data_IF_403439201916
#
_entry.id   IF_403439201916
#
_cell.length_a   1.000
_cell.length_b   1.000
_cell.length_c   1.000
_cell.angle_alpha   90.00
_cell.angle_beta   90.00
_cell.angle_gamma   90.00
#
_symmetry.space_group_name_H-M   'P 1'
#
loop_
_entity.id
_entity.type
_entity.pdbx_description
1 polymer ?
#
# COMPACT_ATOMS: atom_id res chain seq x y z
N UNK A 1 21.90 -23.44 -8.43
CA UNK A 1 22.14 -22.96 -7.23
C UNK A 1 21.38 -21.32 -7.64
N UNK A 2 20.03 -21.37 -7.00
CA UNK A 2 19.59 -20.19 -6.88
C UNK A 2 20.27 -19.27 -5.66
N UNK A 3 20.52 -18.10 -5.99
CA UNK A 3 21.08 -17.33 -5.17
C UNK A 3 20.69 -16.87 -3.86
N UNK A 4 20.95 -17.47 -2.34
CA UNK A 4 20.21 -17.05 -1.13
C UNK A 4 19.14 -16.02 -1.13
N UNK A 5 17.86 -16.18 -0.79
CA UNK A 5 17.07 -15.21 -0.63
C UNK A 5 17.31 -14.30 0.51
N UNK A 6 17.81 -13.11 0.24
CA UNK A 6 17.85 -12.08 0.77
C UNK A 6 16.87 -11.41 1.63
N UNK A 7 16.99 -11.42 3.02
CA UNK A 7 15.79 -11.55 4.19
C UNK A 7 14.66 -10.17 3.40
N UNK A 8 13.58 -10.58 3.39
CA UNK A 8 12.57 -9.48 2.72
C UNK A 8 12.48 -8.46 3.82
N UNK A 9 13.09 -6.93 3.34
CA UNK A 9 12.88 -6.05 4.32
C UNK A 9 11.14 -5.83 4.09
N UNK A 10 10.44 -6.17 5.33
CA UNK A 10 9.41 -6.18 5.62
C UNK A 10 9.21 -4.45 6.12
N UNK A 11 8.18 -3.79 5.89
CA UNK A 11 7.96 -2.50 5.91
C UNK A 11 7.92 -2.51 7.48
N UNK A 12 7.89 -1.09 7.77
CA UNK A 12 7.97 -1.03 9.44
C UNK A 12 7.90 0.70 9.41
N UNK A 13 7.38 0.98 11.20
CA UNK A 13 7.14 2.15 11.56
C UNK A 13 8.02 2.76 11.26
N UNK A 14 9.37 2.73 10.85
CA UNK A 14 11.21 3.50 10.64
C UNK A 14 11.12 4.07 9.24
N UNK A 15 9.88 3.44 8.43
CA UNK A 15 10.05 4.01 6.73
C UNK A 15 9.87 5.72 6.87
N UNK A 16 11.18 5.95 5.99
CA UNK A 16 11.74 7.06 5.83
C UNK A 16 11.89 7.57 3.83
N UNK A 17 11.67 8.45 3.60
CA UNK A 17 12.38 9.01 1.98
C UNK A 17 10.86 9.23 1.19
N UNK A 18 11.04 8.86 -0.19
CA UNK A 18 10.08 9.16 -1.29
C UNK A 18 9.92 7.71 -0.92
N UNK A 19 8.60 7.07 -1.19
CA UNK A 19 8.11 5.78 -1.74
C UNK A 19 7.65 6.45 -2.55
N UNK A 20 8.26 6.04 -4.13
CA UNK A 20 7.21 6.72 -5.45
C UNK A 20 6.32 5.59 -5.99
N UNK A 21 4.78 6.71 -6.31
CA UNK A 21 3.75 5.58 -6.74
C UNK A 21 4.35 5.37 -7.95
N UNK A 22 4.08 4.05 -8.79
CA UNK A 22 4.18 4.01 -10.17
C UNK A 22 3.18 3.90 -10.78
N UNK A 23 3.20 3.87 -12.00
CA UNK A 23 2.30 3.50 -13.47
C UNK A 23 2.26 1.90 -13.44
N UNK A 24 1.18 1.61 -14.10
CA UNK A 24 1.56 0.31 -14.96
C UNK A 24 1.87 0.75 -16.25
N UNK A 25 2.85 0.47 -16.92
CA UNK A 25 3.12 0.44 -18.45
C UNK A 25 2.03 -0.54 -19.14
N UNK A 26 1.61 0.17 -20.67
CA UNK A 26 0.98 -0.50 -21.26
C UNK A 26 1.57 -0.50 -22.53
N UNK A 27 1.20 -1.76 -23.25
CA UNK A 27 1.29 -1.50 -25.03
C UNK A 27 0.35 -0.88 -25.92
N UNK A 28 0.83 -0.30 -27.53
CA UNK A 28 -0.67 0.36 -27.58
C UNK A 28 -1.81 -0.66 -28.19
N UNK A 29 -1.98 -1.71 -27.84
CA UNK A 29 -2.89 -2.83 -27.70
C UNK A 29 -3.92 -2.57 -26.20
N UNK A 30 -3.28 -2.09 -25.25
CA UNK A 30 -3.83 -2.29 -23.94
C UNK A 30 -2.90 -3.41 -23.00
N UNK A 31 -2.26 -4.50 -23.65
CA UNK A 31 -1.52 -5.51 -23.12
C UNK A 31 -0.39 -4.76 -21.58
N UNK A 32 0.11 -5.91 -21.17
CA UNK A 32 1.24 -4.91 -19.79
C UNK A 32 2.30 -5.13 -20.96
N UNK A 33 3.13 -3.92 -20.61
CA UNK A 33 4.48 -3.35 -21.58
C UNK A 33 5.39 -3.65 -20.38
N UNK A 34 5.88 -5.31 -20.48
CA UNK A 34 6.63 -5.36 -19.19
C UNK A 34 8.31 -5.15 -19.34
N UNK A 35 8.59 -4.91 -21.05
CA UNK A 35 10.31 -3.77 -20.81
C UNK A 35 9.93 -2.77 -20.42
N UNK A 36 8.82 -1.73 -20.77
CA UNK A 36 8.88 -0.38 -20.14
C UNK A 36 8.77 -0.77 -18.81
N UNK A 37 7.76 -1.53 -17.75
CA UNK A 37 8.27 -1.87 -16.25
C UNK A 37 9.46 -2.21 -16.00
N UNK A 38 10.76 -2.62 -16.23
CA UNK A 38 11.45 -2.79 -16.42
C UNK A 38 12.75 -1.70 -16.37
N UNK A 39 12.29 -0.56 -18.04
CA UNK A 39 12.73 0.79 -17.94
C UNK A 39 12.39 1.46 -16.41
N UNK A 40 11.03 1.59 -16.25
CA UNK A 40 10.60 2.21 -15.24
C UNK A 40 11.14 1.88 -14.01
N UNK A 41 11.26 0.64 -13.53
CA UNK A 41 11.84 0.44 -12.42
C UNK A 41 13.13 0.68 -12.22
N UNK A 42 13.90 0.58 -13.41
CA UNK A 42 15.49 0.97 -13.19
C UNK A 42 15.53 2.92 -13.14
N UNK A 43 14.44 3.47 -13.89
CA UNK A 43 14.60 4.73 -13.65
C UNK A 43 14.27 5.29 -11.94
N UNK A 44 12.94 4.42 -11.23
CA UNK A 44 12.93 4.61 -9.71
C UNK A 44 14.42 4.76 -9.18
N UNK A 45 14.51 3.66 -9.47
CA UNK A 45 15.62 3.16 -8.43
C UNK A 45 16.79 3.96 -8.54
N UNK A 46 17.55 4.72 -9.69
CA UNK A 46 18.43 5.47 -10.08
C UNK A 46 18.06 7.13 -9.91
N UNK A 47 16.66 7.64 -9.41
CA UNK A 47 16.04 8.21 -8.88
C UNK A 47 16.32 8.62 -6.94
N UNK A 48 16.82 7.43 -6.59
CA UNK A 48 17.19 7.11 -5.30
C UNK A 48 16.30 7.34 -3.99
N UNK A 49 14.72 6.43 -5.22
CA UNK A 49 13.87 6.29 -4.01
C UNK A 49 14.28 5.37 -2.92
N UNK A 50 13.42 5.33 -1.81
CA UNK A 50 13.40 4.81 -0.76
C UNK A 50 12.97 3.36 -0.58
N UNK A 51 12.06 3.53 -1.74
CA UNK A 51 10.83 2.37 -2.12
C UNK A 51 9.90 2.69 -3.26
N UNK A 52 9.28 2.33 -3.18
CA UNK A 52 8.26 2.02 -4.32
C UNK A 52 7.11 1.27 -4.18
N UNK A 53 6.22 2.39 -4.62
CA UNK A 53 4.57 1.63 -4.32
C UNK A 53 3.56 1.03 -5.63
N UNK A 54 3.16 0.28 -6.11
CA UNK A 54 2.73 -0.66 -7.11
C UNK A 54 1.59 -0.65 -6.79
N UNK A 55 0.42 -0.89 -8.32
CA UNK A 55 -0.90 -1.01 -7.94
C UNK A 55 -2.00 -0.39 -7.15
N UNK A 56 -1.25 0.52 -6.74
CA UNK A 56 -1.99 2.24 -6.25
C UNK A 56 -2.97 1.95 -7.67
N UNK A 57 -3.61 3.89 -7.24
CA UNK A 57 -4.58 4.18 -8.02
C UNK A 57 -4.23 4.97 -9.42
N UNK A 58 -2.85 5.34 -9.06
CA UNK A 58 -2.05 5.61 -10.24
C UNK A 58 -1.80 4.62 -11.20
N UNK A 59 -1.93 3.08 -10.47
CA UNK A 59 -0.99 2.22 -11.21
C UNK A 59 -2.47 1.34 -11.95
N UNK A 60 -3.63 1.82 -11.73
CA UNK A 60 -4.43 1.31 -12.18
C UNK A 60 -5.01 0.22 -11.81
N UNK A 61 -4.82 -0.54 -10.62
CA UNK A 61 -4.94 -1.62 -10.27
C UNK A 61 -6.22 -2.48 -10.83
N UNK A 62 -7.75 -1.66 -10.59
CA UNK A 62 -8.79 -1.92 -10.68
C UNK A 62 -9.17 -2.23 -12.18
N UNK A 63 -7.98 -1.90 -12.82
CA UNK A 63 -8.37 -2.37 -14.37
C UNK A 63 -7.67 -3.33 -14.77
N UNK A 64 -6.90 -4.22 -14.10
CA UNK A 64 -5.83 -5.27 -14.71
C UNK A 64 -6.77 -6.49 -13.86
N UNK A 65 -6.58 -7.58 -14.74
CA UNK A 65 -7.15 -9.28 -14.20
C UNK A 65 -6.01 -9.55 -13.01
N UNK A 66 -6.43 -10.23 -12.11
CA UNK A 66 -5.91 -11.00 -11.17
C UNK A 66 -4.17 -11.15 -11.43
N UNK A 67 -4.64 -12.06 -12.74
CA UNK A 67 -3.34 -12.26 -13.93
C UNK A 67 -2.42 -11.55 -13.76
N UNK A 68 -2.71 -10.29 -14.42
CA UNK A 68 -1.96 -9.53 -15.12
C UNK A 68 -1.47 -8.43 -13.48
N UNK A 69 -2.17 -8.35 -12.64
CA UNK A 69 -1.44 -7.89 -11.33
C UNK A 69 -0.32 -8.93 -11.11
N UNK A 70 -0.68 -9.91 -11.05
CA UNK A 70 0.10 -10.97 -10.33
C UNK A 70 1.20 -11.14 -10.94
N UNK A 71 1.09 -11.25 -12.82
CA UNK A 71 2.32 -11.14 -13.39
C UNK A 71 3.29 -9.15 -13.35
N UNK A 72 2.84 -8.32 -13.27
CA UNK A 72 2.94 -7.37 -13.00
C UNK A 72 4.13 -7.37 -11.57
N UNK A 73 3.24 -7.52 -10.79
CA UNK A 73 4.44 -7.84 -9.24
C UNK A 73 5.36 -8.50 -9.27
N UNK A 74 5.69 -9.60 -9.76
CA UNK A 74 6.76 -10.39 -10.34
C UNK A 74 7.54 -10.16 -11.09
N UNK A 75 7.63 -8.74 -11.81
CA UNK A 75 8.41 -8.13 -13.01
C UNK A 75 8.80 -7.20 -11.95
N UNK A 76 8.07 -6.63 -11.50
CA UNK A 76 8.71 -5.22 -10.56
C UNK A 76 9.43 -6.04 -9.64
N UNK A 77 9.00 -6.84 -8.70
CA UNK A 77 9.79 -7.32 -7.96
C UNK A 77 11.25 -8.18 -8.21
N UNK A 78 11.08 -9.16 -9.61
CA UNK A 78 12.60 -9.29 -10.00
C UNK A 78 12.89 -8.43 -10.34
N UNK A 79 12.87 -7.36 -10.70
CA UNK A 79 13.33 -6.29 -11.37
C UNK A 79 14.02 -5.36 -10.30
N UNK A 80 13.25 -5.27 -9.00
CA UNK A 80 14.11 -4.18 -8.12
C UNK A 80 14.84 -5.65 -7.18
N UNK A 81 14.72 -6.76 -7.24
CA UNK A 81 16.05 -7.60 -6.97
C UNK A 81 15.87 -7.22 -5.38
N UNK A 82 15.13 -6.82 -4.21
CA UNK A 82 15.26 -6.69 -2.83
C UNK A 82 16.01 -5.20 -2.94
N UNK A 83 16.65 -4.81 -3.59
CA UNK A 83 17.28 -3.18 -3.32
C UNK A 83 16.67 -1.85 -2.65
N UNK A 84 15.17 -1.97 -2.38
CA UNK A 84 14.40 -1.03 -1.68
C UNK A 84 12.91 -1.88 -1.72
N UNK A 85 12.37 -1.89 -0.24
CA UNK A 85 11.17 -2.14 -0.39
C UNK A 85 9.65 -1.61 -1.36
N UNK A 86 9.19 -2.94 -1.70
CA UNK A 86 7.81 -2.60 -2.50
C UNK A 86 6.57 -3.02 -1.25
N UNK A 87 5.94 -1.84 -1.87
CA UNK A 87 4.56 -1.75 -1.22
C UNK A 87 3.12 -2.09 -2.68
N UNK A 88 2.19 -3.07 -2.22
CA UNK A 88 1.86 -3.21 -3.37
C UNK A 88 -0.16 -3.22 -3.05
N UNK A 89 -0.67 -2.49 -3.94
CA UNK A 89 -1.98 -2.38 -3.66
C UNK A 89 -2.66 -3.34 -3.65
N UNK A 90 -3.79 -3.24 -2.46
CA UNK A 90 -4.49 -4.70 -2.50
C UNK A 90 -5.95 -4.62 -1.82
N UNK A 91 -6.15 -3.25 -2.72
CA UNK A 91 -7.46 -2.76 -2.45
C UNK A 91 -8.17 -3.59 -3.02
N UNK A 92 -9.25 -4.13 -2.42
CA UNK A 92 -10.32 -4.79 -3.32
C UNK A 92 -11.92 -4.77 -3.02
N UNK A 93 -12.94 -5.01 -3.38
CA UNK A 93 -14.83 -4.66 -2.95
C UNK A 93 -14.37 -5.78 -1.98
N UNK A 94 -13.49 -7.06 -2.19
CA UNK A 94 -14.38 -8.05 -1.66
C UNK A 94 -12.97 -8.74 -0.73
N UNK A 95 -12.96 -9.65 0.58
CA UNK A 95 -11.76 -9.85 1.08
C UNK A 95 -11.03 -10.85 0.98
N UNK A 96 -11.94 -12.04 -0.02
CA UNK A 96 -11.69 -13.16 -0.60
C UNK A 96 -10.49 -12.48 -1.57
N UNK A 97 -10.35 -11.71 -2.56
CA UNK A 97 -9.63 -11.32 -3.61
C UNK A 97 -8.38 -10.22 -2.76
N UNK A 98 -8.57 -9.63 -1.88
CA UNK A 98 -7.70 -9.27 -1.13
C UNK A 98 -6.81 -10.14 -0.63
N UNK A 99 -7.30 -10.61 0.15
CA UNK A 99 -6.30 -12.10 0.63
C UNK A 99 -5.49 -12.95 0.00
N UNK A 100 -6.32 -13.39 -1.56
CA UNK A 100 -5.50 -14.02 -2.44
C UNK A 100 -4.57 -13.45 -2.94
N UNK A 101 -4.68 -12.28 -3.34
CA UNK A 101 -3.48 -11.10 -3.85
C UNK A 101 -2.18 -11.08 -2.70
N UNK A 102 -2.74 -10.47 -1.66
CA UNK A 102 -1.69 -10.38 -0.16
C UNK A 102 -0.78 -11.53 -0.20
N UNK A 103 -1.97 -12.76 -0.24
CA UNK A 103 -1.22 -13.94 0.43
C UNK A 103 0.28 -14.04 -1.02
N UNK A 104 -0.04 -13.79 -1.83
CA UNK A 104 0.82 -14.17 -3.34
C UNK A 104 1.59 -13.32 -3.03
N UNK A 105 1.25 -11.71 -3.17
CA UNK A 105 2.39 -10.56 -3.20
C UNK A 105 3.65 -10.67 -2.20
N UNK A 106 3.01 -11.06 -0.76
CA UNK A 106 3.95 -11.03 0.23
C UNK A 106 4.92 -12.49 0.07
N UNK A 107 4.31 -13.46 -0.77
CA UNK A 107 5.36 -14.95 -0.74
C UNK A 107 6.13 -14.41 -1.59
N UNK A 108 5.88 -13.49 -2.79
CA UNK A 108 7.31 -13.31 -3.73
C UNK A 108 7.89 -12.49 -3.13
N UNK A 109 8.07 -11.62 -2.05
CA UNK A 109 8.82 -11.01 -1.20
C UNK A 109 8.36 -9.08 -1.87
N UNK A 110 7.20 -9.07 -1.68
CA UNK A 110 6.58 -7.80 -0.89
C UNK A 110 6.74 -7.44 0.46
N UNK A 111 7.17 -5.89 0.97
CA UNK A 111 7.05 -5.26 1.71
C UNK A 111 6.60 -5.47 2.43
N UNK A 112 5.02 -5.32 2.13
CA UNK A 112 3.89 -4.96 2.39
C UNK A 112 2.54 -4.79 1.95
N UNK A 113 1.57 -4.15 2.19
CA UNK A 113 0.26 -3.87 0.87
C UNK A 113 -0.03 -2.53 1.37
N UNK A 114 -0.99 -1.73 0.78
CA UNK A 114 -1.53 -0.79 0.51
C UNK A 114 -3.22 -0.99 0.68
N UNK A 115 -3.69 -0.70 1.70
CA UNK A 115 -5.52 -0.94 1.28
C UNK A 115 -6.06 0.41 1.93
N UNK A 116 -7.07 0.84 0.51
CA UNK A 116 -7.72 2.34 0.46
C UNK A 116 -9.20 1.44 1.02
N UNK A 117 -10.23 2.67 1.42
CA UNK A 117 -11.45 2.05 1.38
C UNK A 117 -12.30 2.13 0.63
N UNK A 118 -13.45 0.80 -0.26
CA UNK A 118 -14.06 1.14 -1.43
C UNK A 118 -15.28 2.08 -0.47
N UNK A 119 -15.06 2.84 -2.29
CA UNK A 119 -16.31 3.85 -2.30
C UNK A 119 -17.65 3.59 -1.64
N UNK A 120 -17.82 2.61 -1.52
CA UNK A 120 -19.27 2.05 -0.63
C UNK A 120 -19.73 2.48 0.88
N UNK A 121 -18.40 2.95 1.35
CA UNK A 121 -18.62 3.32 2.85
C UNK A 121 -19.17 4.72 2.75
N UNK A 122 -20.19 4.99 4.18
CA UNK A 122 -20.83 6.23 4.11
C UNK A 122 -20.75 6.36 5.43
N UNK A 123 -20.44 6.05 6.30
CA UNK A 123 -20.44 6.25 8.14
C UNK A 123 -18.46 5.74 8.53
N UNK A 124 -18.75 6.40 9.47
CA UNK A 124 -17.63 6.31 10.47
C UNK A 124 -17.56 4.70 10.67
N UNK A 125 -18.55 4.07 11.59
CA UNK A 125 -18.51 2.87 11.89
C UNK A 125 -18.85 2.11 10.83
N UNK A 126 -18.97 2.17 9.82
CA UNK A 126 -18.60 1.37 8.69
C UNK A 126 -17.33 1.68 7.94
N UNK A 127 -16.22 2.42 8.18
CA UNK A 127 -15.07 2.46 8.02
C UNK A 127 -14.57 2.01 8.98
N UNK A 128 -14.70 2.28 10.09
CA UNK A 128 -13.86 1.51 10.98
C UNK A 128 -13.85 -0.37 10.92
N UNK A 129 -15.22 -0.70 11.34
CA UNK A 129 -15.87 -2.18 11.07
C UNK A 129 -15.17 -2.51 9.10
N UNK A 130 -15.08 -1.68 8.76
CA UNK A 130 -14.04 -2.53 7.42
C UNK A 130 -12.89 -2.28 7.39
N UNK A 131 -12.24 -1.67 8.16
CA UNK A 131 -10.56 -1.92 8.12
C UNK A 131 -10.04 -3.02 9.21
N UNK A 132 -11.04 -3.28 10.76
CA UNK A 132 -11.12 -4.19 11.38
C UNK A 132 -10.99 -5.64 10.94
N UNK A 133 -11.73 -5.61 9.67
CA UNK A 133 -11.94 -7.06 8.88
C UNK A 133 -10.63 -7.03 7.77
N UNK A 134 -10.04 -5.83 7.28
CA UNK A 134 -9.10 -5.99 6.77
C UNK A 134 -7.55 -6.63 7.44
N UNK A 135 -8.11 -6.21 8.75
CA UNK A 135 -6.92 -6.88 9.79
C UNK A 135 -6.72 -8.39 9.88
N UNK A 136 -8.12 -8.93 9.86
CA UNK A 136 -8.25 -10.05 10.35
C UNK A 136 -7.92 -10.82 8.92
N UNK A 137 -8.35 -9.95 7.65
CA UNK A 137 -7.89 -10.53 6.14
C UNK A 137 -6.42 -10.81 6.18
N UNK A 138 -5.61 -9.96 6.44
CA UNK A 138 -4.22 -9.84 6.20
C UNK A 138 -3.89 -10.72 7.30
N UNK A 139 -3.78 -10.56 8.07
CA UNK A 139 -3.54 -11.53 9.32
C UNK A 139 -2.13 -10.31 9.77
N UNK A 140 -1.96 -10.91 11.36
CA UNK A 140 -0.85 -9.87 12.01
C UNK A 140 0.57 -10.15 11.54
N UNK A 141 1.15 -10.26 10.81
CA UNK A 141 2.63 -10.85 9.94
C UNK A 141 2.46 -9.51 9.12
N UNK A 142 1.56 -9.49 8.46
CA UNK A 142 1.86 -8.53 6.65
C UNK A 142 1.57 -6.77 7.23
N UNK A 143 2.73 -6.40 7.20
CA UNK A 143 2.49 -5.08 7.36
C UNK A 143 2.03 -4.51 6.25
N UNK A 144 1.04 -3.21 6.69
CA UNK A 144 0.02 -2.55 5.79
C UNK A 144 0.18 -1.00 6.21
N UNK A 145 -0.10 -0.44 4.72
CA UNK A 145 -0.22 1.09 4.60
C UNK A 145 -2.11 1.52 4.80
N UNK A 146 -2.23 1.97 5.84
CA UNK A 146 -3.89 2.87 5.37
C UNK A 146 -3.52 4.22 4.15
N UNK A 147 -4.53 3.98 3.60
CA UNK A 147 -4.36 4.97 2.41
C UNK A 147 -5.84 6.06 2.41
N UNK A 148 -5.18 7.63 2.77
CA UNK A 148 -6.83 8.38 2.66
C UNK A 148 -6.43 9.31 2.10
N UNK A 149 -7.53 8.68 0.84
CA UNK A 149 -7.52 9.37 -0.47
C UNK A 149 -8.87 10.05 -1.03
N UNK A 150 -8.97 10.47 -0.50
CA UNK A 150 -10.88 11.11 0.02
C UNK A 150 -11.73 11.51 -1.54
N UNK A 151 -10.55 11.90 -2.74
CA UNK A 151 -10.66 12.54 -4.05
C UNK A 151 -10.88 11.34 -4.91
N UNK A 152 -10.41 10.43 -4.46
CA UNK A 152 -10.67 9.10 -5.65
C UNK A 152 -11.66 8.01 -4.71
N UNK A 153 -11.73 7.91 -3.64
CA UNK A 153 -12.55 6.90 -3.30
C UNK A 153 -13.82 7.66 -2.60
N UNK A 154 -13.82 8.55 -3.00
CA UNK A 154 -15.31 9.53 -2.17
C UNK A 154 -15.22 9.15 -0.74
N UNK A 155 -14.62 8.38 0.03
CA UNK A 155 -14.90 8.06 1.77
C UNK A 155 -14.06 9.36 1.95
N UNK A 156 -14.75 9.79 3.50
CA UNK A 156 -13.57 11.07 4.29
C UNK A 156 -13.64 10.23 5.82
N UNK A 157 -12.80 10.16 5.67
CA UNK A 157 -11.83 9.21 7.34
C UNK A 157 -11.49 11.03 7.74
N UNK A 158 -12.24 11.32 9.19
CA UNK A 158 -11.98 12.01 9.74
C UNK A 158 -10.70 11.44 11.01
N UNK A 159 -10.12 12.80 11.48
CA UNK A 159 -9.08 12.47 12.68
C UNK A 159 -9.28 11.14 13.51
N UNK A 160 -10.46 11.62 14.02
CA UNK A 160 -10.90 10.20 15.07
C UNK A 160 -11.48 8.93 14.17
N UNK A 161 -11.70 8.85 12.95
CA UNK A 161 -12.03 7.75 12.67
C UNK A 161 -10.22 6.81 12.20
N UNK A 162 -9.31 7.35 11.63
CA UNK A 162 -7.99 7.35 11.28
C UNK A 162 -7.42 6.96 12.73
N UNK A 163 -7.62 7.37 14.01
CA UNK A 163 -6.76 6.99 15.22
C UNK A 163 -7.67 6.07 15.85
N UNK A 164 -8.60 5.15 15.21
CA UNK A 164 -9.16 4.38 15.82
C UNK A 164 -8.89 3.35 14.99
N UNK A 165 -8.59 3.71 13.39
CA UNK A 165 -8.06 2.58 12.76
C UNK A 165 -6.86 2.28 13.18
N UNK A 166 -5.85 2.72 13.41
CA UNK A 166 -4.48 2.71 14.13
C UNK A 166 -4.71 2.18 15.40
N UNK A 167 -5.45 2.64 16.59
CA UNK A 167 -5.56 1.52 17.92
C UNK A 167 -5.92 0.25 17.72
N UNK A 168 -6.82 -0.14 16.95
CA UNK A 168 -7.19 -1.49 16.27
C UNK A 168 -6.18 -2.30 15.18
N UNK A 169 -5.28 -1.57 14.98
CA UNK A 169 -4.42 -2.08 13.66
C UNK A 169 -2.74 -2.15 13.82
N UNK A 170 -2.71 -2.88 14.87
CA UNK A 170 -1.27 -3.29 15.24
C UNK A 170 -0.14 -3.12 14.27
N UNK A 171 -0.27 -3.95 12.74
CA UNK A 171 0.38 -4.38 11.43
C UNK A 171 0.24 -3.05 10.38
N UNK A 172 -1.03 -2.31 11.06
CA UNK A 172 -1.09 -0.69 10.15
C UNK A 172 0.53 0.24 10.51
N UNK A 173 1.57 0.06 9.61
CA UNK A 173 2.77 0.94 10.30
C UNK A 173 3.09 2.03 9.36
N UNK A 174 2.00 2.48 8.52
CA UNK A 174 2.16 3.86 7.41
C UNK A 174 1.12 4.10 7.29
N UNK A 175 0.83 5.21 7.38
CA UNK A 175 -0.63 6.70 6.76
C UNK A 175 0.02 7.36 5.34
N UNK A 176 -0.63 6.67 4.09
CA UNK A 176 -0.94 7.48 3.04
C UNK A 176 -1.60 8.27 2.73
N UNK A 177 -1.17 9.97 2.93
CA UNK A 177 -2.29 10.97 3.50
C UNK A 177 -2.53 11.61 2.38
N UNK A 178 -3.30 11.64 1.75
CA UNK A 178 -3.94 12.58 0.26
C UNK A 178 -4.77 13.26 0.31
N UNK A 179 -5.46 13.45 1.50
CA UNK A 179 -6.49 14.21 1.91
C UNK A 179 -6.45 15.79 1.71
N UNK A 180 -6.82 17.03 1.53
CA UNK A 180 -6.33 18.34 1.00
C UNK A 180 -8.05 19.09 1.83
N UNK A 181 -7.61 20.07 2.58
CA UNK A 181 -6.71 20.65 3.32
C UNK A 181 -6.56 19.47 4.55
N UNK A 182 -4.95 18.87 4.15
CA UNK A 182 -4.73 17.81 5.29
C UNK A 182 -3.68 18.68 5.98
N UNK A 183 -3.30 19.51 6.31
CA UNK A 183 -2.04 19.49 7.36
C UNK A 183 -2.97 19.44 8.59
N UNK A 184 -3.95 19.82 9.27
CA UNK A 184 -4.77 20.16 10.55
C UNK A 184 -4.52 18.50 10.88
N UNK A 185 -4.66 17.81 9.67
CA UNK A 185 -5.07 16.16 9.92
C UNK A 185 -4.10 15.50 10.44
N UNK A 186 -3.18 16.13 9.81
CA UNK A 186 -1.49 15.28 10.03
C UNK A 186 -1.05 15.93 11.44
N UNK A 187 -1.66 17.25 11.53
CA UNK A 187 -0.45 17.56 12.87
C UNK A 187 -1.42 16.82 14.50
N UNK A 188 -3.01 16.64 14.19
CA UNK A 188 -3.51 16.32 14.92
C UNK A 188 -2.80 15.10 15.20
N UNK A 189 -2.94 14.02 14.33
CA UNK A 189 -2.19 12.64 13.74
C UNK A 189 -1.11 12.37 14.72
N UNK A 190 -0.10 13.00 14.58
CA UNK A 190 1.33 13.47 14.86
C UNK A 190 1.12 13.58 16.65
N UNK A 191 0.50 14.32 16.80
CA UNK A 191 0.50 14.91 18.52
C UNK A 191 -0.23 13.11 18.96
N UNK A 192 -1.16 12.80 18.81
CA UNK A 192 -1.74 11.16 19.13
C UNK A 192 -0.13 10.19 19.19
N UNK A 193 0.31 10.67 17.95
CA UNK A 193 1.17 9.19 18.12
C UNK A 193 2.74 10.21 19.50
N UNK A 194 2.63 10.92 19.54
CA UNK A 194 3.38 11.85 20.44
C UNK A 194 3.09 11.05 21.64
N UNK A 195 1.53 11.74 22.38
CA UNK A 195 0.69 11.36 23.48
C UNK A 195 0.87 9.70 23.59
N UNK A 196 1.28 8.90 22.62
CA UNK A 196 1.20 7.44 23.07
C UNK A 196 -0.47 7.18 22.45
N UNK A 197 -1.17 7.35 22.47
CA UNK A 197 -2.67 7.45 22.03
C UNK A 197 -2.63 6.37 20.94
N UNK A 198 -1.72 6.39 20.26
CA UNK A 198 -1.88 5.11 18.91
C UNK A 198 -0.01 4.69 18.58
N UNK A 199 0.11 3.51 18.29
CA UNK A 199 1.62 3.00 17.81
C UNK A 199 2.11 3.94 16.74
N UNK A 200 3.39 4.55 17.18
CA UNK A 200 4.21 4.95 16.42
C UNK A 200 3.89 4.19 14.19
N UNK A 201 3.60 5.33 13.60
CA UNK A 201 3.57 4.64 12.16
C UNK A 201 4.39 5.81 11.41
N UNK A 202 4.60 5.31 10.28
CA UNK A 202 5.46 6.41 9.08
C UNK A 202 4.11 7.30 8.90
N UNK A 203 4.35 8.03 8.09
CA UNK A 203 3.56 9.23 7.46
C UNK A 203 3.93 9.99 5.94
N UNK A 204 3.73 8.93 4.60
CA UNK A 204 3.71 9.98 3.41
C UNK A 204 2.73 10.84 2.93
#
# INVERSE_FOLDING_TARGET
MQPPKQPMNKLDASAQGVYLITVTPFTDSGDLDLASTDRMVDFCLDSGVAGLTILGIMGEATKLTAQESHLFVKQVLGRVAGRVPVVVGASAPGFAPMRELTQSVMAMGAAGVMVAPPSTLRTDDQIVAYFEMVNETLGPDVPWVLQDHPVSTGVQMSTPVILRILMNSPACVMLKHEDCPGLAKLSAICAAIKQGNVMPISIL
#
